data_IF_319856529451
#
_entry.id   IF_319856529451
#
_cell.length_a   1.000
_cell.length_b   1.000
_cell.length_c   1.000
_cell.angle_alpha   90.00
_cell.angle_beta   90.00
_cell.angle_gamma   90.00
#
_symmetry.space_group_name_H-M   'P 1'
#
loop_
_entity.id
_entity.type
_entity.pdbx_description
1 polymer ?
#
# COMPACT_ATOMS: atom_id res chain seq x y z
N UNK A 1 13.36 24.21 14.78
CA UNK A 1 12.43 23.94 15.30
C UNK A 1 10.78 23.28 14.51
N UNK A 2 11.33 23.56 13.02
CA UNK A 2 9.95 23.03 12.19
C UNK A 2 10.31 21.61 11.98
N UNK A 3 11.47 20.94 11.77
CA UNK A 3 11.68 19.51 11.51
C UNK A 3 11.84 18.69 12.61
N UNK A 4 11.17 19.00 13.99
CA UNK A 4 10.83 18.43 15.36
C UNK A 4 10.19 18.29 14.78
N UNK A 5 9.03 19.45 14.70
CA UNK A 5 7.25 19.38 14.18
C UNK A 5 7.17 18.35 13.47
N UNK A 6 7.60 18.53 12.09
CA UNK A 6 7.63 17.25 11.10
C UNK A 6 7.62 15.63 11.54
N UNK A 7 8.71 15.75 12.39
CA UNK A 7 9.15 14.53 13.08
C UNK A 7 7.93 13.94 14.09
N UNK A 8 7.54 14.82 15.03
CA UNK A 8 6.24 14.44 15.39
C UNK A 8 5.05 14.46 15.05
N UNK A 9 4.96 15.15 13.83
CA UNK A 9 3.78 14.75 13.30
C UNK A 9 3.47 13.12 12.27
N UNK A 10 4.83 13.15 11.75
CA UNK A 10 4.75 11.50 11.32
C UNK A 10 4.34 10.77 12.65
N UNK A 11 4.99 11.04 13.47
CA UNK A 11 4.58 10.11 14.65
C UNK A 11 3.87 9.61 15.19
N UNK A 12 3.19 10.90 15.40
CA UNK A 12 1.57 11.13 15.77
C UNK A 12 0.44 10.38 14.13
N UNK A 13 0.96 10.72 13.04
CA UNK A 13 0.03 10.04 11.94
C UNK A 13 0.26 8.16 12.47
N UNK A 14 1.66 7.58 12.43
CA UNK A 14 1.84 6.19 12.44
C UNK A 14 1.05 5.78 13.31
N UNK A 15 0.72 6.50 14.72
CA UNK A 15 -0.02 5.90 16.18
C UNK A 15 -1.54 5.86 15.75
N UNK A 16 -2.04 7.25 14.73
CA UNK A 16 -3.41 6.78 14.65
C UNK A 16 -3.59 6.04 13.84
N UNK A 17 -3.07 5.60 13.19
CA UNK A 17 -2.84 4.28 11.76
C UNK A 17 -2.64 3.17 12.53
N UNK A 18 -2.41 2.88 13.49
CA UNK A 18 -1.71 1.94 14.04
C UNK A 18 -3.34 0.76 14.46
N UNK A 19 -2.71 -0.08 14.07
CA UNK A 19 -4.37 -1.34 14.29
C UNK A 19 -4.44 -1.80 15.46
N UNK A 20 -3.46 -1.68 16.59
CA UNK A 20 -3.42 -1.72 17.79
C UNK A 20 -3.28 -0.61 18.93
N UNK A 21 -3.86 -0.71 20.03
CA UNK A 21 -4.09 0.77 20.88
C UNK A 21 -4.15 2.25 20.16
N UNK A 22 -4.70 2.17 19.33
CA UNK A 22 -4.76 3.87 18.48
C UNK A 22 -5.04 4.90 18.88
N UNK A 23 -4.57 6.51 19.19
CA UNK A 23 -5.27 6.89 19.42
C UNK A 23 -5.52 8.10 18.15
N UNK A 24 -6.98 8.80 17.81
CA UNK A 24 -7.05 9.33 16.76
C UNK A 24 -8.09 10.22 17.06
N UNK A 25 -8.35 11.35 15.76
CA UNK A 25 -9.07 12.33 16.06
C UNK A 25 -10.05 12.36 14.72
N UNK A 26 -11.54 11.90 15.57
CA UNK A 26 -12.38 11.62 15.03
C UNK A 26 -13.19 12.71 14.12
N UNK A 27 -12.94 14.11 14.12
CA UNK A 27 -13.28 15.29 13.24
C UNK A 27 -12.34 15.08 12.09
N UNK A 28 -11.37 14.62 11.92
CA UNK A 28 -10.29 14.79 11.05
C UNK A 28 -9.96 13.28 10.68
N UNK A 29 -10.98 12.27 10.04
CA UNK A 29 -10.87 10.89 9.54
C UNK A 29 -10.02 10.06 10.30
N UNK A 30 -9.76 10.03 11.83
CA UNK A 30 -8.74 9.17 12.34
C UNK A 30 -7.22 9.68 12.34
N UNK A 31 -6.82 11.12 11.92
CA UNK A 31 -5.89 11.59 11.47
C UNK A 31 -5.97 12.06 12.18
N UNK A 32 -4.21 11.89 13.23
CA UNK A 32 -3.89 13.40 14.44
C UNK A 32 -2.92 14.16 13.57
N UNK A 33 -2.99 15.62 13.91
CA UNK A 33 -1.70 16.74 13.70
C UNK A 33 -1.55 17.14 14.86
N UNK A 34 -0.41 17.57 15.22
CA UNK A 34 0.48 17.66 16.43
C UNK A 34 -0.23 19.40 16.59
N UNK A 35 -0.41 20.12 15.48
CA UNK A 35 -1.04 21.39 15.42
C UNK A 35 -2.38 21.17 16.41
N UNK A 36 -3.26 20.44 16.07
CA UNK A 36 -4.96 20.50 16.14
C UNK A 36 -4.73 19.84 18.02
N UNK A 37 -4.35 19.05 17.80
CA UNK A 37 -4.20 18.21 19.29
C UNK A 37 -5.00 18.82 20.72
N UNK A 38 -4.81 20.02 21.16
CA UNK A 38 -5.67 20.57 22.39
C UNK A 38 -7.38 20.42 21.94
N UNK A 39 -7.41 20.96 20.22
CA UNK A 39 -9.21 20.72 19.77
C UNK A 39 -9.63 19.90 19.21
N UNK A 40 -8.97 18.64 18.96
CA UNK A 40 -8.95 17.18 18.41
C UNK A 40 -10.19 16.71 19.22
N UNK A 41 -11.09 16.29 18.26
CA UNK A 41 -12.34 15.22 19.10
C UNK A 41 -11.54 13.79 19.74
N UNK A 42 -10.12 13.31 20.40
CA UNK A 42 -9.81 12.42 20.30
C UNK A 42 -10.51 11.25 21.28
N UNK A 43 -10.22 10.01 20.31
CA UNK A 43 -10.96 8.70 20.76
C UNK A 43 -9.38 7.58 20.64
N UNK A 44 -9.24 7.40 21.77
CA UNK A 44 -8.50 5.49 22.31
C UNK A 44 -9.25 4.48 21.80
N UNK A 45 -8.42 3.83 21.28
CA UNK A 45 -9.26 2.88 20.62
C UNK A 45 -8.31 1.29 21.18
N UNK A 46 -8.91 -0.21 21.20
CA UNK A 46 -7.87 -1.17 21.17
C UNK A 46 -7.72 -1.73 20.48
N UNK A 47 -8.60 -1.84 19.29
CA UNK A 47 -8.34 -2.32 17.65
C UNK A 47 -8.75 -1.22 16.88
N UNK A 48 -8.32 -1.01 15.71
CA UNK A 48 -8.75 -0.24 14.48
C UNK A 48 -8.78 -0.94 13.32
N UNK A 49 -9.67 -1.00 12.46
CA UNK A 49 -9.37 -1.75 10.95
C UNK A 49 -10.29 -0.31 10.33
N UNK A 50 -8.80 0.20 9.64
CA UNK A 50 -9.36 1.02 8.55
C UNK A 50 -9.94 0.23 6.95
N UNK A 51 -10.85 0.32 6.81
CA UNK A 51 -11.50 0.15 5.97
C UNK A 51 -11.99 1.18 4.29
N UNK A 52 -11.13 1.74 3.89
CA UNK A 52 -11.26 2.86 2.98
C UNK A 52 -11.98 4.14 3.76
N UNK A 53 -13.37 4.40 3.00
CA UNK A 53 -13.91 5.21 3.66
C UNK A 53 -14.54 5.02 4.95
N UNK A 54 -14.42 3.84 5.89
CA UNK A 54 -14.36 3.39 6.97
C UNK A 54 -13.81 3.16 8.06
N UNK A 55 -13.94 3.69 9.11
CA UNK A 55 -12.94 3.30 9.98
C UNK A 55 -14.05 2.51 11.25
N UNK A 56 -13.25 0.93 11.56
CA UNK A 56 -14.03 0.43 12.51
C UNK A 56 -12.52 0.33 13.83
N UNK A 57 -13.28 1.28 14.90
CA UNK A 57 -12.98 0.78 16.28
C UNK A 57 -13.99 -0.20 16.90
N UNK A 58 -13.03 -1.26 17.56
CA UNK A 58 -12.96 -1.91 18.46
C UNK A 58 -12.65 -1.40 20.08
N UNK A 59 -13.72 -1.80 21.12
CA UNK A 59 -13.45 -1.46 22.24
C UNK A 59 -12.37 0.15 22.07
N UNK A 60 -13.41 1.22 22.35
CA UNK A 60 -12.80 2.54 22.03
C UNK A 60 -13.31 3.18 23.03
N UNK A 61 -12.43 4.61 23.35
CA UNK A 61 -13.02 5.32 24.37
C UNK A 61 -13.23 6.86 23.59
N UNK A 62 -14.30 7.59 23.57
CA UNK A 62 -14.63 8.76 22.99
C UNK A 62 -13.95 9.90 24.39
N UNK A 63 -12.77 10.82 24.36
CA UNK A 63 -12.49 11.14 25.15
C UNK A 63 -13.29 12.41 25.70
N UNK A 64 -14.43 13.30 24.14
CA UNK A 64 -15.05 14.17 24.37
C UNK A 64 -16.21 14.01 24.99
N UNK A 65 -16.63 12.94 24.40
CA UNK A 65 -18.19 12.38 25.06
C UNK A 65 -18.30 11.45 25.89
N UNK A 66 -16.87 11.28 26.71
CA UNK A 66 -16.73 10.42 27.79
C UNK A 66 -17.65 9.14 27.98
N UNK A 67 -17.32 8.43 26.60
CA UNK A 67 -18.22 7.19 26.45
C UNK A 67 -17.37 6.07 25.85
N UNK A 68 -17.35 4.67 26.33
CA UNK A 68 -17.36 3.75 25.92
C UNK A 68 -18.07 3.33 25.13
N UNK A 69 -17.36 2.42 24.13
CA UNK A 69 -17.97 1.69 22.93
C UNK A 69 -17.44 0.56 22.66
N UNK A 70 -18.07 -0.58 22.35
CA UNK A 70 -17.19 -1.80 22.11
C UNK A 70 -17.16 -1.98 20.77
N UNK A 71 -18.23 -1.49 19.41
CA UNK A 71 -18.13 -1.38 18.32
C UNK A 71 -17.71 0.02 17.85
N UNK A 72 -17.56 0.64 17.10
CA UNK A 72 -18.01 2.25 16.85
C UNK A 72 -17.21 2.13 15.10
N UNK A 73 -18.35 2.76 14.42
CA UNK A 73 -17.74 2.50 12.63
C UNK A 73 -17.75 4.52 12.49
N UNK A 74 -16.60 4.96 11.95
CA UNK A 74 -16.24 6.22 11.71
C UNK A 74 -16.61 6.36 10.33
N UNK A 75 -17.39 6.69 9.63
CA UNK A 75 -17.48 7.11 7.92
C UNK A 75 -17.06 8.27 7.63
N UNK A 76 -16.85 8.66 6.47
CA UNK A 76 -15.81 10.03 6.06
C UNK A 76 -17.04 10.88 5.80
N UNK A 77 -17.91 9.81 5.15
CA UNK A 77 -19.09 10.97 4.67
C UNK A 77 -19.86 11.90 6.09
N UNK A 78 -19.53 11.02 7.05
CA UNK A 78 -20.11 11.55 8.61
C UNK A 78 -19.67 12.48 9.25
N UNK A 79 -18.53 12.79 8.57
CA UNK A 79 -17.64 14.12 9.09
C UNK A 79 -18.37 15.32 8.94
N UNK A 80 -18.51 16.10 9.98
CA UNK A 80 -19.23 17.49 9.76
C UNK A 80 -18.55 18.53 8.39
N UNK A 81 -19.03 19.53 7.87
CA UNK A 81 -18.94 19.69 6.66
C UNK A 81 -18.98 19.12 5.13
N UNK A 82 -18.99 17.96 5.25
CA UNK A 82 -18.92 16.78 4.33
C UNK A 82 -20.24 16.41 3.70
N UNK A 83 -21.30 16.08 4.75
CA UNK A 83 -22.80 16.09 4.60
C UNK A 83 -23.63 17.46 5.01
N UNK A 84 -24.38 18.02 4.13
CA UNK A 84 -25.24 19.09 4.53
C UNK A 84 -26.66 18.53 5.18
N UNK A 85 -26.59 18.42 6.13
CA UNK A 85 -27.93 17.81 6.89
C UNK A 85 -29.20 19.03 6.61
N UNK A 86 -30.71 18.52 6.44
CA UNK A 86 -31.55 18.56 5.88
C UNK A 86 -32.07 19.66 6.86
N UNK A 87 -31.82 19.81 8.78
CA UNK A 87 -32.14 21.31 9.00
C UNK A 87 -31.08 22.19 9.28
N UNK A 88 -29.41 22.11 8.71
CA UNK A 88 -28.62 23.17 8.68
C UNK A 88 -29.31 23.60 7.11
N UNK A 89 -30.00 23.24 6.03
CA UNK A 89 -30.03 23.38 4.82
C UNK A 89 -31.11 24.70 5.15
N UNK A 90 -32.24 24.17 5.54
CA UNK A 90 -33.35 25.23 5.87
C UNK A 90 -33.30 26.23 6.70
N UNK A 91 -32.11 26.38 7.99
CA UNK A 91 -31.94 27.22 8.42
C UNK A 91 -31.43 28.48 7.42
N UNK A 92 -29.78 27.65 6.48
CA UNK A 92 -29.72 28.71 5.78
C UNK A 92 -30.65 29.29 4.53
N UNK A 93 -31.07 28.76 3.93
CA UNK A 93 -32.41 29.07 3.19
C UNK A 93 -33.49 30.12 3.73
N UNK A 94 -33.43 29.79 4.74
CA UNK A 94 -34.74 30.81 5.57
C UNK A 94 -33.74 31.73 5.78
N UNK A 95 -32.61 32.24 6.11
CA UNK A 95 -31.76 33.36 6.62
C UNK A 95 -31.49 34.24 5.14
N UNK A 96 -31.64 33.27 3.95
CA UNK A 96 -31.24 33.69 2.61
C UNK A 96 -32.55 34.21 2.14
N UNK A 97 -33.32 33.65 2.21
CA UNK A 97 -34.90 34.39 1.94
C UNK A 97 -35.22 35.86 2.84
N UNK A 98 -34.98 35.83 3.79
CA UNK A 98 -34.64 37.22 4.21
C UNK A 98 -34.08 38.43 4.33
N UNK A 99 -32.55 37.67 3.65
CA UNK A 99 -31.90 38.58 2.70
C UNK A 99 -32.41 39.09 1.66
N UNK A 100 -32.55 38.35 0.99
CA UNK A 100 -33.43 38.51 -0.74
C UNK A 100 -34.14 39.08 -0.93
N UNK A 101 -35.43 38.94 0.28
CA UNK A 101 -36.77 40.05 0.30
C UNK A 101 -36.23 41.27 0.65
N UNK A 102 -35.21 41.76 0.95
CA UNK A 102 -35.03 43.33 1.23
C UNK A 102 -33.89 43.79 0.06
N UNK A 103 -33.26 42.68 -1.01
CA UNK A 103 -33.07 43.58 -2.46
C UNK A 103 -33.31 43.92 -3.08
N UNK A 104 -33.19 44.97 -3.74
CA UNK A 104 -33.70 45.64 -5.24
C UNK A 104 -32.91 44.88 -6.40
N UNK A 105 -33.80 44.99 -7.34
CA UNK A 105 -33.45 43.82 -8.57
C UNK A 105 -32.51 43.80 -9.18
N UNK A 106 -31.62 44.94 -9.21
CA UNK A 106 -30.14 45.50 -9.45
C UNK A 106 -29.13 44.22 -8.43
N UNK A 107 -29.26 44.36 -7.18
CA UNK A 107 -28.79 43.94 -6.51
C UNK A 107 -29.11 42.53 -6.72
N UNK A 108 -30.06 42.12 -6.50
CA UNK A 108 -30.43 40.50 -6.79
C UNK A 108 -29.67 40.03 -7.76
N UNK A 109 -29.58 40.62 -9.03
CA UNK A 109 -28.75 40.22 -10.22
C UNK A 109 -27.03 40.13 -10.03
N UNK A 110 -26.54 40.53 -8.86
CA UNK A 110 -25.48 41.17 -8.18
C UNK A 110 -25.01 39.58 -7.74
N UNK A 111 -25.90 38.91 -6.48
CA UNK A 111 -26.55 37.96 -5.84
C UNK A 111 -25.79 36.65 -6.90
N UNK A 112 -27.33 37.20 -7.90
CA UNK A 112 -27.26 35.96 -8.98
C UNK A 112 -26.15 35.55 -9.58
N UNK A 113 -24.83 36.49 -10.31
CA UNK A 113 -24.08 36.25 -10.54
C UNK A 113 -22.94 36.03 -9.82
N UNK A 114 -22.84 36.38 -8.69
CA UNK A 114 -21.68 35.96 -7.97
C UNK A 114 -21.90 33.97 -7.58
N UNK A 115 -23.52 33.99 -7.06
CA UNK A 115 -23.60 32.59 -6.71
C UNK A 115 -23.42 31.46 -8.12
N UNK A 116 -23.57 32.06 -9.18
CA UNK A 116 -23.22 30.99 -10.47
C UNK A 116 -21.71 30.85 -10.72
N UNK A 117 -21.07 31.79 -10.18
CA UNK A 117 -19.79 31.82 -10.42
C UNK A 117 -19.22 31.27 -9.27
N UNK A 118 -19.71 30.63 -7.81
CA UNK A 118 -19.54 29.70 -6.94
C UNK A 118 -20.02 28.60 -7.22
N UNK A 119 -20.89 28.18 -7.88
CA UNK A 119 -21.11 26.69 -8.69
C UNK A 119 -20.09 26.86 -9.44
N UNK A 120 -19.83 27.42 -10.18
CA UNK A 120 -18.83 26.80 -11.40
C UNK A 120 -17.50 26.33 -10.91
N UNK A 121 -17.57 26.88 -9.48
CA UNK A 121 -16.04 26.77 -9.22
C UNK A 121 -16.30 25.54 -7.96
N UNK A 122 -17.18 25.29 -8.06
CA UNK A 122 -17.30 23.87 -6.69
C UNK A 122 -17.50 23.10 -8.08
N UNK A 123 -18.07 22.97 -8.84
CA UNK A 123 -18.05 21.94 -9.93
C UNK A 123 -16.99 21.81 -10.48
N UNK A 124 -15.75 22.87 -10.98
CA UNK A 124 -14.56 22.42 -11.33
C UNK A 124 -13.65 22.11 -9.73
N UNK A 125 -13.92 22.09 -8.95
CA UNK A 125 -12.60 21.30 -7.71
C UNK A 125 -13.66 19.77 -7.38
N UNK A 126 -15.24 20.08 -8.06
CA UNK A 126 -15.27 18.24 -8.06
C UNK A 126 -14.74 17.91 -9.15
N UNK A 127 -14.61 17.90 -10.14
CA UNK A 127 -14.33 17.87 -11.23
C UNK A 127 -12.75 17.54 -11.33
N UNK A 128 -11.66 18.04 -10.49
CA UNK A 128 -10.66 17.93 -10.41
C UNK A 128 -9.85 16.90 -9.24
N UNK A 129 -11.05 17.29 -8.51
CA UNK A 129 -10.59 16.15 -7.33
C UNK A 129 -11.06 14.11 -7.82
N UNK A 130 -12.08 14.45 -8.81
CA UNK A 130 -12.60 13.08 -9.60
C UNK A 130 -11.33 12.76 -10.77
N UNK A 131 -11.08 13.48 -11.62
CA UNK A 131 -9.69 13.24 -12.49
C UNK A 131 -8.33 13.05 -11.21
N UNK A 132 -8.24 13.40 -10.26
CA UNK A 132 -7.06 12.97 -9.40
C UNK A 132 -6.91 11.48 -9.06
N UNK A 133 -8.54 11.24 -8.69
CA UNK A 133 -9.03 9.85 -8.23
C UNK A 133 -8.84 8.83 -9.34
N UNK A 134 -9.31 9.54 -10.70
CA UNK A 134 -9.24 8.57 -11.85
C UNK A 134 -7.75 7.92 -12.16
N UNK A 135 -7.08 9.24 -11.92
CA UNK A 135 -5.56 8.94 -12.17
C UNK A 135 -4.93 8.09 -10.97
N UNK A 136 -5.17 8.23 -9.92
CA UNK A 136 -4.44 6.98 -8.63
C UNK A 136 -5.15 5.35 -9.32
N UNK A 137 -6.16 5.54 -9.70
CA UNK A 137 -7.44 4.28 -10.23
C UNK A 137 -6.25 3.77 -11.52
N UNK A 138 -6.13 4.11 -12.61
CA UNK A 138 -5.33 3.97 -13.67
C UNK A 138 -4.03 3.55 -13.19
N UNK A 139 -2.96 4.48 -12.07
CA UNK A 139 -1.83 3.74 -11.74
C UNK A 139 -2.40 2.91 -10.94
N UNK A 140 -2.85 2.31 -10.51
CA UNK A 140 -3.34 0.98 -9.38
C UNK A 140 -3.73 -0.16 -10.58
N UNK A 141 -3.98 0.07 -11.58
CA UNK A 141 -4.91 -0.73 -12.45
C UNK A 141 -3.85 -1.45 -13.33
N UNK A 142 -2.71 -0.30 -13.56
CA UNK A 142 -1.77 -0.78 -14.07
C UNK A 142 -0.48 -1.67 -13.58
N UNK A 143 -0.48 -1.26 -12.28
CA UNK A 143 0.32 -1.71 -11.24
C UNK A 143 0.65 -2.84 -10.30
N UNK A 144 -0.64 -3.41 -10.16
CA UNK A 144 -1.86 -4.53 -9.40
C UNK A 144 -1.02 -5.94 -10.64
N UNK A 145 -1.44 -5.92 -12.14
CA UNK A 145 -0.94 -7.11 -12.94
C UNK A 145 0.56 -7.09 -12.68
N UNK A 146 1.25 -6.13 -12.75
CA UNK A 146 2.69 -6.41 -12.88
C UNK A 146 2.98 -7.24 -11.37
N UNK A 147 2.18 -6.28 -10.49
CA UNK A 147 3.33 -6.75 -9.03
C UNK A 147 2.26 -8.16 -9.02
N UNK A 148 1.23 -8.77 -9.17
CA UNK A 148 1.34 -10.16 -9.19
C UNK A 148 2.11 -11.22 -10.04
N UNK A 149 2.23 -10.27 -11.58
CA UNK A 149 3.22 -11.55 -12.50
C UNK A 149 4.60 -11.75 -11.74
N UNK A 150 5.08 -10.33 -11.17
CA UNK A 150 6.43 -10.46 -10.63
C UNK A 150 6.38 -10.88 -9.07
N UNK A 151 5.41 -11.53 -8.25
CA UNK A 151 5.65 -11.66 -7.07
C UNK A 151 5.28 -13.42 -7.10
N UNK A 152 6.47 -14.46 -6.76
CA UNK A 152 6.14 -15.59 -6.29
C UNK A 152 5.35 -15.75 -5.29
N UNK A 153 4.50 -15.79 -4.75
CA UNK A 153 3.56 -16.16 -3.61
C UNK A 153 4.30 -17.52 -2.34
N UNK A 154 4.78 -18.43 -3.62
CA UNK A 154 5.45 -19.51 -2.39
C UNK A 154 6.87 -19.17 -1.42
N UNK A 155 7.29 -18.13 -2.16
CA UNK A 155 8.77 -17.87 -1.82
C UNK A 155 8.72 -16.68 -0.99
N UNK A 156 7.53 -16.03 -0.43
CA UNK A 156 7.09 -14.93 0.36
C UNK A 156 7.23 -15.59 2.02
N UNK A 157 7.36 -16.78 2.25
CA UNK A 157 7.44 -17.11 3.32
C UNK A 157 8.99 -17.57 4.00
N UNK A 158 10.08 -17.70 3.23
CA UNK A 158 11.18 -17.79 3.02
C UNK A 158 11.90 -15.70 3.40
N UNK A 159 10.99 -15.16 3.27
CA UNK A 159 11.74 -14.11 3.70
C UNK A 159 11.72 -13.40 4.98
N UNK A 160 12.92 -12.50 5.73
CA UNK A 160 12.35 -12.13 7.12
C UNK A 160 11.07 -11.88 7.29
N UNK A 161 10.80 -12.03 8.63
CA UNK A 161 9.39 -11.53 9.08
C UNK A 161 9.03 -9.92 8.89
N UNK A 162 10.30 -9.32 8.81
CA UNK A 162 10.15 -7.84 9.04
C UNK A 162 9.55 -7.40 7.28
N UNK A 163 10.16 -7.88 6.69
CA UNK A 163 9.74 -8.02 4.96
C UNK A 163 8.30 -8.72 4.61
N UNK A 164 8.02 -9.74 5.27
CA UNK A 164 6.80 -10.13 5.05
C UNK A 164 6.14 -9.23 5.31
N UNK A 165 6.10 -8.85 6.82
CA UNK A 165 5.03 -7.57 7.74
C UNK A 165 4.76 -6.42 6.34
N UNK A 166 6.43 -5.67 5.78
CA UNK A 166 6.01 -4.86 4.99
C UNK A 166 4.96 -5.36 3.95
N UNK A 167 5.27 -6.70 3.49
CA UNK A 167 4.04 -7.06 2.10
C UNK A 167 2.71 -6.97 2.73
N UNK A 168 2.82 -7.34 3.86
CA UNK A 168 1.18 -7.63 4.70
C UNK A 168 0.46 -5.95 4.19
N UNK A 169 1.27 -4.87 4.87
CA UNK A 169 1.00 -3.76 5.07
C UNK A 169 0.72 -3.12 3.95
N UNK A 170 1.48 -3.24 2.40
CA UNK A 170 1.44 -2.89 1.52
C UNK A 170 0.21 -3.64 0.76
N UNK A 171 -0.38 -5.06 1.03
CA UNK A 171 -1.51 -5.39 0.53
C UNK A 171 -2.74 -4.72 0.61
N UNK A 172 -2.35 -4.46 2.53
CA UNK A 172 -3.68 -3.58 2.89
C UNK A 172 -3.98 -2.32 2.88
N UNK A 173 -2.75 -1.44 2.51
CA UNK A 173 -2.24 -0.18 1.86
C UNK A 173 -3.33 -0.07 0.57
N UNK A 174 -3.24 -1.09 -0.14
CA UNK A 174 -3.72 -1.14 -1.51
C UNK A 174 -5.30 -1.56 -2.11
N UNK A 175 -5.35 -2.46 -0.85
CA UNK A 175 -7.02 -2.78 -0.59
C UNK A 175 -7.57 -1.85 0.22
N UNK A 176 -7.10 -1.09 1.09
CA UNK A 176 -7.71 0.49 1.16
C UNK A 176 -7.99 1.60 0.01
N UNK A 177 -7.05 1.62 -0.61
CA UNK A 177 -6.91 2.68 -2.16
C UNK A 177 -8.41 1.84 -2.82
N UNK A 178 -8.43 0.87 -3.34
CA UNK A 178 -9.16 0.27 -3.94
C UNK A 178 -10.92 0.52 -3.40
N UNK A 179 -10.74 -0.07 -2.20
CA UNK A 179 -11.82 0.58 -1.15
C UNK A 179 -12.54 1.86 -1.54
N UNK A 180 -11.61 3.17 -1.55
CA UNK A 180 -12.14 4.45 -1.84
C UNK A 180 -12.50 4.42 -3.06
N UNK A 181 -11.64 4.04 -4.58
CA UNK A 181 -11.95 4.29 -5.34
C UNK A 181 -13.33 3.49 -5.98
N UNK A 182 -13.77 2.39 -5.08
CA UNK A 182 -14.61 1.57 -5.67
C UNK A 182 -15.98 2.68 -4.90
N UNK A 183 -15.71 3.28 -3.67
CA UNK A 183 -16.49 4.06 -3.04
C UNK A 183 -17.17 5.54 -4.20
N UNK A 184 -16.07 6.38 -4.01
CA UNK A 184 -15.94 7.30 -5.50
C UNK A 184 -16.83 7.25 -6.46
N UNK A 185 -16.29 5.80 -7.14
CA UNK A 185 -17.67 5.45 -8.46
C UNK A 185 -18.96 5.06 -8.03
N UNK A 186 -19.01 4.67 -6.90
CA UNK A 186 -20.67 4.59 -6.04
C UNK A 186 -21.46 5.88 -6.16
N UNK A 187 -22.52 6.14 -6.66
CA UNK A 187 -22.78 7.41 -7.14
C UNK A 187 -23.60 8.43 -6.07
N UNK A 188 -22.93 9.20 -5.61
CA UNK A 188 -23.25 9.83 -4.29
C UNK A 188 -24.19 10.91 -5.08
N UNK A 189 -25.76 11.12 -5.06
CA UNK A 189 -26.39 11.87 -5.43
C UNK A 189 -26.90 12.72 -4.39
N UNK A 190 -27.12 14.25 -4.89
CA UNK A 190 -27.05 14.86 -4.48
C UNK A 190 -28.48 15.61 -4.98
N UNK A 191 -29.46 16.12 -3.64
CA UNK A 191 -30.39 17.38 -3.55
C UNK A 191 -30.12 18.52 -4.67
N UNK A 192 -31.17 18.47 -5.89
CA UNK A 192 -31.37 19.83 -6.62
C UNK A 192 -32.25 20.12 -6.93
N UNK A 193 -32.16 21.50 -6.69
CA UNK A 193 -33.30 22.10 -6.73
C UNK A 193 -34.38 21.42 -7.93
N UNK A 194 -36.12 22.05 -8.15
CA UNK A 194 -36.61 21.48 -9.01
C UNK A 194 -36.80 22.24 -9.91
N UNK A 195 -37.33 22.28 -11.23
CA UNK A 195 -37.76 23.13 -12.29
C UNK A 195 -39.40 23.56 -11.76
N UNK A 196 -40.21 22.32 -11.40
CA UNK A 196 -41.01 23.26 -10.55
C UNK A 196 -41.76 23.86 -9.92
N UNK A 197 -40.63 23.95 -8.88
CA UNK A 197 -40.98 25.05 -7.68
C UNK A 197 -40.58 26.61 -8.31
N UNK A 198 -39.60 26.69 -9.58
CA UNK A 198 -39.49 28.13 -10.30
C UNK A 198 -40.88 27.90 -10.97
N UNK A 199 -41.59 27.29 -11.85
CA UNK A 199 -42.34 26.98 -12.72
C UNK A 199 -43.56 27.69 -11.74
N UNK A 200 -43.74 27.22 -10.86
CA UNK A 200 -45.22 27.79 -9.83
C UNK A 200 -45.12 28.73 -8.81
N UNK A 201 -43.45 29.70 -8.79
CA UNK A 201 -43.79 30.50 -8.04
C UNK A 201 -44.25 31.53 -8.34
N UNK A 202 -44.43 32.99 -7.83
CA UNK A 202 -45.11 33.67 -8.16
C UNK A 202 -44.38 34.85 -8.07
N UNK A 203 -43.10 34.59 -8.16
CA UNK A 203 -41.84 35.56 -7.86
C UNK A 203 -40.07 34.54 -8.33
N UNK A 204 -40.61 34.77 -9.85
CA UNK A 204 -39.80 33.81 -10.27
C UNK A 204 -38.10 34.63 -10.76
N UNK A 205 -37.76 35.63 -9.99
CA UNK A 205 -36.36 36.44 -10.04
C UNK A 205 -35.85 35.94 -8.64
N UNK A 206 -36.60 35.66 -7.83
CA UNK A 206 -35.90 35.70 -6.29
C UNK A 206 -36.26 33.93 -5.99
N UNK A 207 -37.02 33.42 -6.88
CA UNK A 207 -37.10 31.67 -6.42
C UNK A 207 -35.81 31.77 -7.35
N UNK A 208 -35.31 31.72 -8.62
CA UNK A 208 -34.36 31.09 -9.16
C UNK A 208 -32.98 31.56 -8.15
N UNK A 209 -32.62 32.37 -7.51
CA UNK A 209 -31.74 32.58 -6.72
C UNK A 209 -31.41 32.07 -5.85
N UNK A 210 -32.94 31.82 -4.88
CA UNK A 210 -32.95 30.98 -4.01
C UNK A 210 -32.44 29.45 -4.46
N UNK A 211 -32.93 28.66 -5.39
CA UNK A 211 -32.48 27.67 -5.88
C UNK A 211 -30.96 27.56 -6.38
N UNK A 212 -30.32 28.59 -7.05
CA UNK A 212 -28.99 28.63 -7.03
C UNK A 212 -28.19 28.60 -5.62
N UNK A 213 -28.54 29.26 -4.42
CA UNK A 213 -28.41 29.26 -3.38
C UNK A 213 -28.18 27.56 -2.60
N UNK A 214 -29.58 27.34 -3.09
CA UNK A 214 -29.57 25.95 -2.65
C UNK A 214 -28.70 24.43 -3.17
N UNK A 215 -28.15 25.28 -4.53
CA UNK A 215 -27.61 24.18 -5.48
C UNK A 215 -25.72 24.02 -5.29
N UNK A 216 -25.69 25.51 -5.09
CA UNK A 216 -24.65 25.78 -4.31
C UNK A 216 -24.00 25.23 -3.03
N UNK A 217 -24.80 25.23 -2.03
CA UNK A 217 -25.08 24.43 -0.60
C UNK A 217 -24.42 23.04 -1.02
N UNK A 218 -25.46 22.86 -1.89
CA UNK A 218 -25.11 21.12 -2.18
C UNK A 218 -23.92 20.53 -2.48
N UNK A 219 -23.40 21.68 -3.58
CA UNK A 219 -22.85 21.24 -4.18
C UNK A 219 -21.02 21.77 -3.03
N UNK A 220 -20.99 22.62 -2.56
CA UNK A 220 -19.67 22.97 -2.16
C UNK A 220 -19.62 21.71 -0.44
N UNK A 221 -20.67 21.33 -0.30
CA UNK A 221 -20.44 19.76 0.99
C UNK A 221 -20.25 18.68 0.04
N UNK A 222 -20.54 18.38 -1.41
CA UNK A 222 -20.08 17.69 -2.10
C UNK A 222 -18.37 17.59 -2.78
N UNK A 223 -18.36 18.77 -2.79
CA UNK A 223 -16.78 18.76 -3.31
C UNK A 223 -15.85 19.06 -2.12
N UNK A 224 -16.47 19.57 -0.92
CA UNK A 224 -15.53 19.19 0.29
C UNK A 224 -15.57 17.40 0.39
N UNK A 225 -16.66 16.60 0.30
CA UNK A 225 -16.37 15.03 0.51
C UNK A 225 -15.19 14.46 -0.24
N UNK A 226 -15.10 14.94 -1.98
CA UNK A 226 -14.69 14.47 -2.98
C UNK A 226 -13.52 15.33 -2.43
N UNK A 227 -12.59 16.40 -1.98
CA UNK A 227 -11.33 16.63 -1.16
C UNK A 227 -11.09 16.01 -0.55
N UNK A 228 -11.94 15.44 0.85
CA UNK A 228 -11.43 14.76 1.42
C UNK A 228 -11.17 13.46 1.38
N UNK A 229 -12.04 12.54 -0.10
CA UNK A 229 -11.93 11.60 -0.50
C UNK A 229 -10.01 11.76 -1.35
N UNK A 230 -10.27 12.43 -2.03
CA UNK A 230 -8.69 12.88 -2.61
C UNK A 230 -7.51 12.70 -1.73
N UNK A 231 -7.41 13.36 -0.65
CA UNK A 231 -6.17 13.65 0.51
C UNK A 231 -6.34 11.86 0.86
N UNK A 232 -6.92 11.01 1.57
CA UNK A 232 -7.06 10.51 2.33
C UNK A 232 -6.48 9.18 1.72
N UNK A 233 -7.04 9.07 0.02
CA UNK A 233 -6.76 8.83 -0.51
C UNK A 233 -5.03 8.58 -1.18
N UNK A 234 -4.35 9.58 -0.66
CA UNK A 234 -3.42 10.01 -1.60
C UNK A 234 -2.32 9.75 -0.36
N UNK A 235 -2.68 9.94 1.24
CA UNK A 235 -1.65 9.38 2.16
C UNK A 235 -1.50 7.84 2.41
N UNK A 236 -2.76 6.90 1.89
CA UNK A 236 -2.80 5.55 1.46
C UNK A 236 -1.31 5.24 -0.15
N UNK A 237 -1.33 6.34 -0.92
CA UNK A 237 -0.67 5.81 -2.07
C UNK A 237 0.64 6.55 -1.78
N UNK A 238 0.95 6.81 -0.97
CA UNK A 238 2.43 7.72 -0.49
C UNK A 238 3.16 6.67 0.21
N UNK A 239 2.20 6.01 1.47
CA UNK A 239 2.32 4.74 2.31
C UNK A 239 3.12 3.59 0.99
N UNK A 240 2.10 3.47 0.01
CA UNK A 240 2.50 2.08 -0.34
C UNK A 240 3.83 2.55 -1.34
N UNK A 241 4.01 3.77 -1.86
CA UNK A 241 5.77 3.75 -2.75
C UNK A 241 6.61 3.83 -1.30
N UNK A 242 6.34 4.04 -0.23
CA UNK A 242 7.03 4.27 0.55
C UNK A 242 7.67 2.06 0.68
N UNK A 243 7.06 1.51 1.20
CA UNK A 243 6.58 0.51 1.32
C UNK A 243 7.44 -0.30 -0.05
N UNK A 244 7.24 0.34 -1.08
CA UNK A 244 7.65 -0.46 -1.97
C UNK A 244 8.95 -0.17 -2.37
N UNK A 245 9.63 0.74 -2.45
CA UNK A 245 10.89 1.35 -2.47
C UNK A 245 11.81 0.12 -0.71
N UNK A 246 11.48 0.49 0.63
CA UNK A 246 11.52 -0.41 1.49
C UNK A 246 11.74 -2.21 0.72
N UNK A 247 10.99 -2.32 0.37
CA UNK A 247 10.71 -4.03 -0.20
C UNK A 247 12.10 -4.14 -0.92
N UNK A 248 12.41 -3.64 -2.29
CA UNK A 248 13.15 -3.34 -3.18
C UNK A 248 14.55 -3.08 -2.60
N UNK A 249 14.64 -2.25 -1.49
CA UNK A 249 16.07 -2.44 -1.16
C UNK A 249 16.06 -4.16 0.01
N UNK A 250 15.17 -4.00 0.60
CA UNK A 250 15.38 -5.43 1.50
C UNK A 250 15.65 -6.47 1.02
N UNK A 251 15.17 -6.73 -0.51
CA UNK A 251 14.88 -8.08 -1.16
C UNK A 251 16.83 -7.95 -1.59
N UNK A 252 17.15 -6.84 -2.38
CA UNK A 252 18.16 -6.21 -2.95
C UNK A 252 19.80 -6.93 -2.07
N UNK A 253 19.57 -6.26 -0.46
CA UNK A 253 20.33 -7.12 0.58
C UNK A 253 20.26 -7.78 0.73
N UNK A 254 19.05 -8.59 0.69
CA UNK A 254 19.17 -9.98 0.99
C UNK A 254 19.81 -11.20 -0.03
N UNK A 255 19.79 -10.85 -1.47
CA UNK A 255 20.62 -11.38 -2.62
C UNK A 255 22.14 -11.55 -1.83
N UNK A 256 22.51 -10.39 -1.68
CA UNK A 256 23.80 -9.75 -1.54
C UNK A 256 24.39 -10.34 0.07
N UNK A 257 23.20 -10.94 0.54
CA UNK A 257 24.00 -12.23 2.18
C UNK A 257 24.28 -13.44 2.04
N UNK A 258 23.54 -13.55 0.46
CA UNK A 258 23.68 -15.09 0.52
C UNK A 258 24.89 -15.34 0.24
N UNK A 259 25.52 -16.19 1.12
CA UNK A 259 27.53 -16.00 0.85
C UNK A 259 27.90 -16.20 -0.33
N UNK A 260 28.53 -15.27 -0.90
CA UNK A 260 29.44 -15.78 -1.99
C UNK A 260 30.55 -16.10 -1.41
N UNK A 261 30.72 -17.50 -1.38
CA UNK A 261 31.47 -18.51 -1.51
C UNK A 261 32.70 -17.76 -2.03
N UNK A 262 34.03 -17.02 -1.98
CA UNK A 262 34.30 -16.00 -1.97
C UNK A 262 35.83 -17.07 -3.13
N UNK A 263 35.48 -17.58 -3.78
CA UNK A 263 36.65 -18.70 -4.73
C UNK A 263 37.58 -17.54 -5.03
N UNK A 264 38.60 -17.44 -4.36
CA UNK A 264 40.07 -16.64 -4.51
C UNK A 264 40.70 -17.65 -5.26
N UNK A 265 40.45 -16.51 -6.43
CA UNK A 265 40.90 -16.89 -8.17
C UNK A 265 41.46 -17.62 -7.78
N UNK A 266 41.16 -19.32 -7.55
CA UNK A 266 41.53 -20.33 -8.17
C UNK A 266 41.79 -20.71 -9.73
N UNK A 267 42.68 -21.52 -10.55
CA UNK A 267 42.08 -22.27 -11.71
C UNK A 267 40.94 -23.79 -11.09
N UNK A 268 39.61 -23.42 -11.32
CA UNK A 268 38.53 -24.44 -11.30
C UNK A 268 38.27 -24.51 -11.82
N UNK A 269 38.24 -25.97 -12.27
CA UNK A 269 38.19 -26.62 -13.20
C UNK A 269 37.01 -27.57 -12.43
N UNK A 270 35.47 -27.68 -13.69
CA UNK A 270 34.46 -28.20 -13.12
C UNK A 270 34.31 -29.47 -14.16
N UNK A 271 33.83 -30.87 -13.50
CA UNK A 271 33.52 -31.58 -14.20
C UNK A 271 31.96 -32.20 -14.17
N UNK A 272 31.25 -32.09 -14.74
CA UNK A 272 29.82 -33.05 -14.52
C UNK A 272 30.08 -34.78 -14.94
N UNK A 273 29.41 -35.17 -14.23
CA UNK A 273 29.46 -36.26 -13.92
C UNK A 273 28.23 -37.21 -13.34
N UNK A 274 27.77 -38.36 -14.34
CA UNK A 274 27.04 -39.57 -13.92
C UNK A 274 27.47 -40.68 -12.84
N UNK A 275 26.55 -40.78 -11.41
CA UNK A 275 27.46 -41.60 -10.43
C UNK A 275 26.97 -43.10 -11.25
N UNK A 276 26.19 -43.42 -12.00
CA UNK A 276 25.92 -44.71 -12.94
C UNK A 276 26.78 -45.04 -13.83
N UNK A 277 27.29 -43.94 -14.72
CA UNK A 277 28.26 -44.02 -15.57
C UNK A 277 29.59 -43.97 -15.37
N UNK A 278 30.41 -44.19 -13.99
CA UNK A 278 31.92 -44.26 -13.52
C UNK A 278 32.23 -45.45 -13.75
N UNK A 279 31.50 -46.38 -13.08
CA UNK A 279 31.90 -47.82 -13.04
C UNK A 279 31.43 -48.63 -14.18
N UNK A 280 31.42 -47.58 -15.35
CA UNK A 280 31.50 -47.97 -16.76
C UNK A 280 33.12 -47.41 -17.70
N UNK A 281 33.68 -48.61 -18.45
CA UNK A 281 34.95 -48.42 -18.96
C UNK A 281 34.74 -47.02 -19.99
N UNK A 282 35.67 -46.37 -20.13
CA UNK A 282 35.67 -45.72 -21.12
C UNK A 282 34.29 -44.67 -21.30
N UNK A 283 33.65 -44.60 -19.99
CA UNK A 283 32.56 -43.34 -20.02
C UNK A 283 33.28 -42.08 -20.01
N UNK A 284 32.69 -41.08 -20.15
CA UNK A 284 32.69 -39.50 -20.08
C UNK A 284 32.94 -39.51 -18.26
N UNK A 285 32.04 -39.71 -18.15
CA UNK A 285 32.25 -39.59 -16.60
C UNK A 285 33.16 -40.28 -15.58
N UNK A 286 33.63 -42.07 -16.12
CA UNK A 286 34.78 -42.58 -15.73
C UNK A 286 36.16 -41.75 -15.83
N UNK A 287 36.16 -41.24 -17.44
CA UNK A 287 37.86 -40.76 -17.65
C UNK A 287 37.85 -39.12 -16.78
N UNK A 288 36.42 -38.22 -17.08
CA UNK A 288 36.67 -37.61 -15.95
C UNK A 288 37.22 -37.91 -14.15
N UNK A 289 36.53 -38.49 -13.92
CA UNK A 289 36.58 -39.58 -12.34
C UNK A 289 38.36 -39.33 -12.31
N UNK A 290 38.24 -40.68 -13.12
CA UNK A 290 40.39 -41.00 -13.30
C UNK A 290 40.74 -39.89 -13.07
N UNK A 291 40.83 -38.49 -13.96
CA UNK A 291 41.50 -37.28 -13.81
C UNK A 291 41.81 -36.90 -12.24
N UNK A 292 40.24 -36.85 -11.93
CA UNK A 292 40.30 -36.09 -10.67
C UNK A 292 40.95 -36.85 -9.75
N UNK A 293 41.27 -38.21 -9.83
CA UNK A 293 41.72 -38.83 -8.70
C UNK A 293 42.94 -38.87 -8.74
N UNK A 294 43.74 -38.61 -10.24
CA UNK A 294 45.11 -38.46 -10.37
C UNK A 294 45.94 -37.19 -10.20
N UNK A 295 44.94 -36.11 -10.07
CA UNK A 295 45.09 -34.44 -9.89
C UNK A 295 45.21 -34.69 -7.78
N UNK A 296 44.33 -35.25 -7.31
CA UNK A 296 44.47 -35.55 -6.05
C UNK A 296 45.82 -36.23 -5.56
N UNK A 297 45.90 -37.70 -6.32
CA UNK A 297 47.16 -38.23 -5.91
C UNK A 297 48.23 -37.76 -5.92
N UNK A 298 48.37 -36.37 -7.23
CA UNK A 298 49.73 -35.67 -7.62
C UNK A 298 49.96 -34.43 -6.60
N UNK A 299 48.87 -34.01 -5.66
CA UNK A 299 48.77 -32.89 -4.00
C UNK A 299 48.61 -32.18 -5.35
N UNK A 300 47.88 -31.69 -6.43
CA UNK A 300 47.79 -30.30 -7.73
C UNK A 300 46.40 -29.66 -7.51
N UNK A 301 45.48 -30.52 -5.95
CA UNK A 301 44.25 -30.20 -5.74
C UNK A 301 44.03 -30.43 -4.50
N UNK A 302 43.45 -29.27 -3.29
CA UNK A 302 43.54 -29.20 -2.20
C UNK A 302 42.29 -28.77 -1.48
N UNK A 303 41.46 -28.60 -2.32
CA UNK A 303 40.20 -28.73 -1.85
C UNK A 303 39.15 -28.95 -3.16
N UNK A 304 37.72 -29.76 -3.12
CA UNK A 304 36.89 -30.34 -3.86
C UNK A 304 35.35 -29.94 -2.93
N UNK A 305 34.85 -29.44 -3.90
CA UNK A 305 33.44 -29.12 -4.14
C UNK A 305 32.59 -29.86 -4.47
N UNK A 306 31.62 -30.38 -4.10
CA UNK A 306 30.91 -31.72 -4.44
C UNK A 306 29.16 -31.07 -4.29
N UNK A 307 28.36 -30.80 -5.63
CA UNK A 307 27.12 -30.46 -6.17
C UNK A 307 26.30 -31.88 -6.57
N UNK A 308 25.34 -31.95 -5.43
CA UNK A 308 24.41 -33.24 -5.65
C UNK A 308 22.67 -32.76 -5.94
N UNK A 309 22.05 -33.31 -6.27
CA UNK A 309 20.59 -33.23 -5.97
C UNK A 309 20.05 -34.14 -4.75
N UNK A 310 20.77 -34.87 -4.45
CA UNK A 310 20.51 -35.47 -3.12
C UNK A 310 21.10 -35.64 -1.42
N UNK A 311 20.56 -35.52 -0.43
CA UNK A 311 21.20 -35.21 0.51
C UNK A 311 21.46 -36.84 1.13
N UNK A 312 22.14 -37.69 -0.57
CA UNK A 312 22.81 -39.07 -0.05
C UNK A 312 24.37 -38.81 -1.08
N UNK A 313 25.22 -38.65 -0.46
CA UNK A 313 26.90 -38.46 -0.90
C UNK A 313 27.06 -39.75 -2.12
N UNK A 314 26.99 -39.85 -3.40
CA UNK A 314 27.28 -41.37 -3.76
C UNK A 314 28.13 -41.93 -3.69
N UNK A 315 28.58 -43.12 -3.44
CA UNK A 315 29.00 -43.87 -2.88
C UNK A 315 30.74 -44.05 -3.25
N UNK A 316 30.82 -43.32 -4.87
CA UNK A 316 32.38 -43.24 -5.50
C UNK A 316 32.77 -42.01 -4.86
N UNK A 317 32.11 -41.17 -4.17
CA UNK A 317 32.36 -39.88 -3.36
C UNK A 317 32.96 -40.16 -2.13
N UNK A 318 32.66 -41.04 -1.36
CA UNK A 318 32.78 -41.71 -0.02
C UNK A 318 34.43 -42.37 0.04
N UNK A 319 34.70 -42.40 -1.04
CA UNK A 319 36.29 -43.16 -1.51
C UNK A 319 37.02 -42.17 -1.38
N UNK A 320 36.90 -41.11 -1.52
CA UNK A 320 37.18 -39.90 -1.71
C UNK A 320 38.23 -39.65 -0.28
N UNK A 321 37.29 -39.74 0.96
CA UNK A 321 37.28 -39.73 2.37
C UNK A 321 38.91 -40.15 2.95
N UNK A 322 39.35 -41.66 1.85
CA UNK A 322 40.66 -41.97 1.80
C UNK A 322 41.93 -41.00 2.19
N UNK A 323 41.72 -39.71 1.21
CA UNK A 323 42.90 -38.95 1.91
C UNK A 323 42.73 -37.68 2.36
N UNK A 324 43.21 -37.88 3.50
CA UNK A 324 43.18 -36.77 4.66
C UNK A 324 43.54 -35.22 4.44
N UNK A 325 44.36 -34.93 3.46
CA UNK A 325 44.68 -33.85 3.29
C UNK A 325 44.04 -32.98 2.42
N UNK A 326 42.78 -33.66 2.12
CA UNK A 326 42.01 -32.99 0.80
C UNK A 326 40.73 -32.97 1.81
N UNK A 327 40.27 -31.53 1.06
CA UNK A 327 39.59 -30.80 1.81
C UNK A 327 37.79 -30.96 1.43
N UNK A 328 36.64 -31.43 1.58
CA UNK A 328 35.58 -32.23 0.95
C UNK A 328 34.41 -31.36 0.96
N UNK A 329 33.46 -30.30 0.66
CA UNK A 329 32.56 -29.52 0.91
C UNK A 329 31.61 -30.43 -0.15
N UNK A 330 30.14 -30.01 0.19
CA UNK A 330 29.44 -30.88 -0.26
C UNK A 330 28.17 -29.80 -0.39
N UNK A 331 27.52 -29.69 -0.71
CA UNK A 331 26.22 -28.65 -1.69
C UNK A 331 25.32 -29.19 -2.23
N UNK A 332 23.80 -28.98 -1.42
CA UNK A 332 22.72 -29.53 -2.48
C UNK A 332 22.27 -28.25 -3.45
N UNK A 333 21.95 -28.70 -4.88
CA UNK A 333 22.01 -28.07 -6.07
C UNK A 333 20.32 -28.78 -6.27
N UNK A 334 19.12 -28.44 -6.21
CA UNK A 334 18.26 -28.99 -6.45
C UNK A 334 17.78 -28.35 -8.21
N UNK A 335 18.91 -27.88 -8.85
CA UNK A 335 18.25 -27.99 -10.19
C UNK A 335 18.92 -29.07 -11.06
N UNK A 336 19.82 -29.70 -10.48
CA UNK A 336 20.51 -30.89 -10.83
C UNK A 336 19.61 -31.81 -11.44
N UNK A 337 19.94 -33.21 -12.24
CA UNK A 337 19.40 -33.77 -13.20
C UNK A 337 19.75 -34.86 -11.89
N UNK A 338 18.93 -35.81 -11.79
CA UNK A 338 18.67 -36.86 -10.76
C UNK A 338 19.30 -38.24 -11.37
N UNK A 339 20.63 -38.74 -10.51
CA UNK A 339 22.19 -39.11 -10.88
C UNK A 339 22.96 -38.66 -11.28
N UNK A 340 23.08 -37.10 -11.39
CA UNK A 340 24.33 -36.55 -11.69
C UNK A 340 24.60 -35.89 -10.72
N UNK A 341 25.96 -35.44 -10.60
CA UNK A 341 26.44 -34.68 -9.82
C UNK A 341 27.79 -33.65 -10.47
N UNK A 342 28.06 -32.75 -9.96
CA UNK A 342 29.36 -31.61 -10.31
C UNK A 342 30.06 -31.38 -9.47
N UNK A 343 31.45 -31.66 -9.96
CA UNK A 343 32.74 -31.68 -9.06
C UNK A 343 33.85 -30.66 -9.41
N UNK A 344 34.00 -29.99 -8.64
CA UNK A 344 34.47 -28.74 -8.68
C UNK A 344 35.94 -28.75 -8.22
N UNK A 345 37.19 -29.09 -8.38
CA UNK A 345 38.49 -28.67 -8.24
C UNK A 345 39.07 -27.07 -7.79
N UNK A 346 39.28 -27.44 -7.19
CA UNK A 346 39.78 -26.01 -6.65
C UNK A 346 41.19 -26.25 -6.08
N UNK A 347 42.52 -25.59 -7.36
CA UNK A 347 43.43 -25.75 -7.35
C UNK A 347 44.60 -24.43 -6.61
#
# INVERSE_FOLDING_TARGET
MEIIKKVINIFFWIWSHCPVICLSDDDYFATLKFDNIRNAHLRFSLLNIMLGDSVIYVFSYDIKERKISFIKNLRLIDIDGNVLEDEKIDQIQNRFRMHIAKLLDDDLEIEKEKLLYHIEREEQRISTSVDKINIYATIILTVIPIVVALIDFGSIKDLPIVLQVMICIAVYSLLNICIYIFRTIKVHGIKKSSFSDLRESSDRKKEIVMQYQYDWQQLKYKAQLFVSFVLNLQEWVVVLLILTVGISFGVSVQDDSIASVDIKNTKSIVFTMNAEEIGKPYSNSAVNWQKVLLDIEKKQCNQIIILTDCNEVPEEVKVLAKYKDLEIEIITDRDLDKGDFKLIEVK
#
